data_IF_081965860901
#
_entry.id   IF_081965860901
#
_cell.length_a   1.000
_cell.length_b   1.000
_cell.length_c   1.000
_cell.angle_alpha   90.00
_cell.angle_beta   90.00
_cell.angle_gamma   90.00
#
_symmetry.space_group_name_H-M   'P 1'
#
loop_
_entity.id
_entity.type
_entity.pdbx_description
1 polymer ?
#
# COMPACT_ATOMS: atom_id res chain seq x y z
N UNK A 1 -33.71 -4.45 7.31
CA UNK A 1 -33.29 -5.64 7.76
C UNK A 1 -32.45 -6.16 6.83
N UNK A 2 -32.33 -5.92 5.97
CA UNK A 2 -31.16 -6.34 4.83
C UNK A 2 -30.01 -5.55 5.30
N UNK A 3 -30.04 -4.63 5.63
CA UNK A 3 -28.92 -3.52 5.70
C UNK A 3 -28.09 -4.64 7.20
N UNK A 4 -29.01 -4.45 8.06
CA UNK A 4 -28.82 -5.14 9.17
C UNK A 4 -27.75 -6.54 9.26
N UNK A 5 -28.20 -7.38 8.17
CA UNK A 5 -27.72 -8.57 7.68
C UNK A 5 -26.37 -7.81 7.20
N UNK A 6 -26.62 -7.43 5.76
CA UNK A 6 -24.78 -6.64 5.81
C UNK A 6 -24.09 -6.65 6.35
N UNK A 7 -24.34 -5.32 7.75
CA UNK A 7 -23.82 -5.21 8.64
C UNK A 7 -22.99 -6.28 9.19
N UNK A 8 -23.54 -7.21 9.59
CA UNK A 8 -23.28 -8.16 10.66
C UNK A 8 -22.25 -9.03 9.23
N UNK A 9 -22.40 -9.38 8.69
CA UNK A 9 -21.91 -10.05 7.40
C UNK A 9 -20.82 -9.21 7.40
N UNK A 10 -20.12 -7.96 7.45
CA UNK A 10 -19.30 -7.29 6.92
C UNK A 10 -18.33 -6.99 8.52
N UNK A 11 -18.98 -6.86 9.27
CA UNK A 11 -18.13 -6.94 10.60
C UNK A 11 -17.68 -8.30 10.58
N UNK A 12 -18.34 -9.50 10.53
CA UNK A 12 -17.60 -10.77 11.05
C UNK A 12 -16.88 -11.43 9.67
N UNK A 13 -17.00 -10.67 9.01
CA UNK A 13 -15.72 -11.08 7.94
C UNK A 13 -14.49 -9.65 7.71
N UNK A 14 -15.13 -8.38 8.70
CA UNK A 14 -13.96 -7.99 9.07
C UNK A 14 -12.64 -8.61 10.03
N UNK A 15 -13.29 -9.37 10.96
CA UNK A 15 -12.79 -9.87 12.00
C UNK A 15 -11.73 -10.86 11.50
N UNK A 16 -12.67 -11.77 10.50
CA UNK A 16 -12.06 -12.65 9.97
C UNK A 16 -10.38 -12.01 9.35
N UNK A 17 -10.69 -10.90 8.63
CA UNK A 17 -9.84 -10.64 7.73
C UNK A 17 -8.39 -10.14 8.66
N UNK A 18 -8.95 -9.15 9.98
CA UNK A 18 -7.87 -9.16 11.08
C UNK A 18 -7.43 -10.35 11.35
N UNK A 19 -7.62 -11.66 11.27
CA UNK A 19 -6.77 -12.67 12.09
C UNK A 19 -5.04 -12.88 11.05
N UNK A 20 -4.41 -12.53 12.34
CA UNK A 20 -3.02 -12.69 11.79
C UNK A 20 -2.61 -13.69 10.79
N UNK A 21 -3.16 -14.69 10.73
CA UNK A 21 -2.68 -16.03 9.90
C UNK A 21 -3.17 -15.55 8.44
N UNK A 22 -4.57 -15.53 8.43
CA UNK A 22 -4.85 -14.79 7.18
C UNK A 22 -4.28 -13.45 6.32
N UNK A 23 -4.12 -12.53 7.30
CA UNK A 23 -3.34 -11.72 6.86
C UNK A 23 -2.07 -12.01 6.65
N UNK A 24 -0.83 -12.98 6.95
CA UNK A 24 -0.23 -13.47 6.77
C UNK A 24 -0.11 -14.25 5.40
N UNK A 25 -1.25 -15.06 5.12
CA UNK A 25 -1.66 -16.02 4.21
C UNK A 25 -1.65 -14.59 2.39
N UNK A 26 -2.52 -13.72 3.38
CA UNK A 26 -2.60 -12.61 2.25
C UNK A 26 -1.63 -11.69 1.72
N UNK A 27 -0.49 -11.38 2.88
CA UNK A 27 0.68 -10.58 2.43
C UNK A 27 1.64 -11.55 1.59
N UNK A 28 1.63 -12.79 1.80
CA UNK A 28 2.36 -13.89 0.67
C UNK A 28 2.08 -13.79 -0.59
N UNK A 29 0.50 -13.93 -0.43
CA UNK A 29 0.07 -13.93 -2.12
C UNK A 29 0.28 -12.65 -2.84
N UNK A 30 0.38 -11.79 -2.01
CA UNK A 30 0.40 -10.38 -2.59
C UNK A 30 1.82 -10.58 -3.15
N UNK A 31 2.89 -10.43 -2.78
CA UNK A 31 4.08 -10.15 -2.43
C UNK A 31 4.63 -11.53 -4.36
N UNK A 32 4.17 -12.52 -3.68
CA UNK A 32 4.29 -13.41 -4.59
C UNK A 32 3.66 -12.87 -6.39
N UNK A 33 2.57 -12.50 -6.07
CA UNK A 33 1.64 -12.10 -7.46
C UNK A 33 2.91 -10.83 -7.77
N UNK A 34 2.86 -9.75 -6.73
CA UNK A 34 3.40 -8.70 -6.83
C UNK A 34 4.92 -8.86 -7.99
N UNK A 35 5.75 -9.67 -7.02
CA UNK A 35 6.93 -10.01 -8.23
C UNK A 35 7.47 -10.50 -9.03
N UNK A 36 5.89 -11.75 -9.46
CA UNK A 36 6.11 -12.01 -10.27
C UNK A 36 5.43 -10.83 -11.81
N UNK A 37 4.46 -10.46 -11.28
CA UNK A 37 4.15 -9.63 -12.44
C UNK A 37 5.62 -8.30 -12.86
N UNK A 38 6.15 -8.14 -11.91
CA UNK A 38 7.56 -7.56 -12.25
C UNK A 38 8.19 -8.37 -13.18
N UNK A 39 9.13 -9.07 -12.74
CA UNK A 39 9.63 -10.16 -13.21
C UNK A 39 8.99 -10.46 -14.60
N UNK A 40 7.78 -10.66 -15.09
CA UNK A 40 7.26 -10.81 -16.18
C UNK A 40 7.29 -9.83 -17.36
N UNK A 41 7.65 -8.75 -17.12
CA UNK A 41 7.69 -7.32 -17.35
C UNK A 41 5.95 -7.05 -17.92
N UNK A 42 5.08 -7.57 -16.73
CA UNK A 42 3.75 -6.98 -17.10
C UNK A 42 3.28 -5.71 -16.40
N UNK A 43 4.41 -4.88 -16.14
CA UNK A 43 4.25 -3.44 -15.34
C UNK A 43 4.55 -2.61 -15.80
N UNK A 44 4.11 -1.31 -16.41
CA UNK A 44 5.31 -0.27 -16.67
C UNK A 44 5.99 0.57 -15.96
N UNK A 45 5.78 0.59 -14.94
CA UNK A 45 6.35 1.04 -13.87
C UNK A 45 6.53 0.38 -12.46
N UNK A 46 5.98 -0.81 -12.09
CA UNK A 46 5.94 -1.29 -10.91
C UNK A 46 5.45 -0.86 -9.79
N UNK A 47 4.14 -0.05 -10.04
CA UNK A 47 3.31 0.92 -9.08
C UNK A 47 2.22 -0.03 -8.74
N UNK A 48 1.94 -0.52 -7.57
CA UNK A 48 0.92 -0.88 -6.86
C UNK A 48 0.29 -0.48 -5.95
N UNK A 49 -0.96 -0.66 -5.48
CA UNK A 49 -1.87 0.18 -4.26
C UNK A 49 -2.40 -0.84 -3.60
N UNK A 50 -2.49 -1.39 -2.44
CA UNK A 50 -3.42 -2.48 -1.86
C UNK A 50 -3.92 -1.59 -0.79
N UNK A 51 -5.39 -2.22 -0.98
CA UNK A 51 -6.41 -1.38 -0.17
C UNK A 51 -6.90 -2.39 0.98
N UNK A 52 -6.83 -1.46 2.12
CA UNK A 52 -7.73 -2.08 3.52
C UNK A 52 -8.67 -1.58 3.53
N UNK A 53 -9.54 -2.59 4.71
CA UNK A 53 -11.01 -1.71 4.80
C UNK A 53 -10.50 -0.81 6.16
N UNK A 54 -9.38 -1.00 7.18
CA UNK A 54 -9.17 0.04 8.37
C UNK A 54 -8.09 0.15 8.63
N UNK A 55 -7.73 0.95 9.10
CA UNK A 55 -6.17 1.28 10.17
C UNK A 55 -5.26 0.28 10.41
N UNK A 56 -6.02 -0.55 11.38
CA UNK A 56 -5.61 -1.10 12.19
C UNK A 56 -5.24 -2.43 11.10
N UNK A 57 -5.79 -3.17 10.29
CA UNK A 57 -5.71 -3.88 9.52
C UNK A 57 -4.33 -3.70 8.64
N UNK A 58 -4.20 -2.43 7.93
CA UNK A 58 -3.92 -1.84 6.91
C UNK A 58 -2.25 -1.97 7.96
N UNK A 59 -2.01 -1.15 9.47
CA UNK A 59 -0.48 -1.40 9.61
C UNK A 59 -0.19 -2.69 10.08
N UNK A 60 -0.94 -3.83 10.39
CA UNK A 60 -0.43 -4.99 10.85
C UNK A 60 -0.19 -5.75 9.26
N UNK A 61 -0.37 -5.24 8.20
CA UNK A 61 -0.65 -6.03 7.00
C UNK A 61 0.79 -5.52 6.65
N UNK A 62 1.13 -4.01 6.84
CA UNK A 62 2.12 -3.52 6.53
C UNK A 62 3.37 -4.41 7.39
N UNK A 63 3.18 -4.48 8.76
CA UNK A 63 3.95 -4.87 9.23
C UNK A 63 4.46 -6.14 8.62
N UNK A 64 3.65 -6.92 8.24
CA UNK A 64 4.04 -8.59 8.19
C UNK A 64 4.24 -8.40 6.77
N UNK A 65 4.74 -7.75 5.90
CA UNK A 65 5.20 -7.66 4.82
C UNK A 65 6.47 -6.82 4.62
N UNK A 66 7.03 -6.16 5.63
CA UNK A 66 8.29 -5.39 5.76
C UNK A 66 9.07 -6.85 6.46
N UNK A 67 8.51 -7.45 7.50
CA UNK A 67 8.84 -8.64 7.91
C UNK A 67 9.69 -9.80 6.80
N UNK A 68 8.70 -9.71 5.64
CA UNK A 68 9.01 -10.99 5.05
C UNK A 68 10.16 -10.28 3.62
N UNK A 69 9.86 -8.98 3.68
CA UNK A 69 10.78 -8.07 2.88
C UNK A 69 11.31 -6.74 3.52
N UNK A 70 12.35 -7.19 4.45
CA UNK A 70 12.98 -6.14 5.28
C UNK A 70 13.37 -4.99 4.37
N UNK A 71 14.01 -5.68 3.05
CA UNK A 71 14.59 -4.32 2.20
C UNK A 71 13.68 -3.29 1.35
N UNK A 72 12.43 -3.62 1.48
CA UNK A 72 11.48 -2.77 1.16
C UNK A 72 11.27 -1.57 1.93
N UNK A 73 11.51 -1.68 3.40
CA UNK A 73 11.47 -0.77 4.13
C UNK A 73 12.47 0.24 4.17
N UNK A 74 13.74 0.25 3.15
CA UNK A 74 15.25 0.63 3.09
C UNK A 74 15.15 1.83 2.16
N UNK A 75 15.56 3.06 2.58
CA UNK A 75 15.20 4.28 1.63
C UNK A 75 16.12 4.24 0.68
N UNK A 76 15.89 4.45 -0.34
CA UNK A 76 16.28 4.80 -1.81
C UNK A 76 15.52 5.88 -3.11
N UNK A 77 17.15 6.42 -3.50
CA UNK A 77 16.32 7.24 -4.48
C UNK A 77 15.27 7.06 -5.44
N UNK A 78 16.01 5.43 -6.20
CA UNK A 78 15.58 5.06 -7.63
C UNK A 78 15.81 3.70 -6.90
N UNK A 79 15.30 2.48 -7.56
CA UNK A 79 15.37 0.97 -7.56
C UNK A 79 16.65 0.75 -8.34
N UNK A 80 17.43 -0.15 -7.92
CA UNK A 80 18.74 -0.43 -8.10
C UNK A 80 18.90 -0.50 -10.38
N UNK A 81 20.06 -0.31 -10.59
CA UNK A 81 19.64 0.00 -11.99
C UNK A 81 19.26 1.20 -12.56
N UNK A 82 18.68 1.83 -12.21
CA UNK A 82 17.76 2.57 -12.48
C UNK A 82 18.62 4.29 -13.02
N UNK A 83 18.64 4.54 -13.90
CA UNK A 83 19.59 5.79 -14.23
C UNK A 83 18.74 6.52 -14.45
N UNK A 84 19.32 8.22 -13.59
CA UNK A 84 18.49 9.09 -13.75
C UNK A 84 19.49 10.13 -14.08
N UNK A 85 18.52 11.06 -14.87
CA UNK A 85 19.28 12.53 -15.25
C UNK A 85 19.53 13.47 -14.32
N UNK A 86 19.99 14.49 -14.64
CA UNK A 86 20.19 15.07 -13.58
C UNK A 86 18.91 16.14 -13.05
N UNK A 87 18.13 16.68 -13.78
CA UNK A 87 17.06 16.88 -13.59
C UNK A 87 15.94 16.00 -13.05
N UNK A 88 15.69 14.91 -13.37
CA UNK A 88 15.48 13.64 -12.15
C UNK A 88 16.14 13.58 -11.08
N UNK A 89 17.57 13.41 -10.46
CA UNK A 89 17.77 13.33 -9.00
C UNK A 89 17.20 14.39 -8.63
N UNK A 90 17.03 15.79 -8.80
CA UNK A 90 17.13 16.81 -8.46
C UNK A 90 15.33 16.81 -7.45
N UNK A 91 14.14 15.84 -8.73
CA UNK A 91 13.01 15.88 -8.11
C UNK A 91 12.43 14.60 -7.36
N UNK A 92 13.76 13.62 -7.45
CA UNK A 92 13.57 11.94 -6.46
C UNK A 92 14.38 12.37 -5.14
N UNK A 93 13.91 11.80 -4.05
CA UNK A 93 14.15 12.01 -2.97
C UNK A 93 14.50 10.63 -2.36
N UNK A 94 15.07 9.90 -1.50
CA UNK A 94 15.09 8.74 -0.78
C UNK A 94 13.70 8.02 0.16
N UNK A 95 13.58 7.19 -0.12
CA UNK A 95 12.01 7.03 0.32
C UNK A 95 11.81 5.14 0.07
N UNK A 96 10.79 5.12 0.62
CA UNK A 96 10.85 3.38 1.08
C UNK A 96 9.98 3.14 0.08
N UNK A 97 10.09 1.56 -0.61
CA UNK A 97 9.46 0.73 -1.59
C UNK A 97 8.24 0.58 -1.24
N UNK A 98 7.81 0.28 -0.09
CA UNK A 98 6.47 0.14 0.31
C UNK A 98 6.38 1.03 1.48
N UNK A 99 5.02 1.76 1.23
CA UNK A 99 4.54 2.61 2.59
C UNK A 99 3.12 2.71 2.99
N UNK A 100 2.51 3.12 4.43
CA UNK A 100 1.77 2.72 4.69
C UNK A 100 1.28 4.80 4.72
N UNK A 101 0.05 4.48 3.68
CA UNK A 101 -0.41 5.95 3.54
C UNK A 101 -1.64 5.93 4.06
N UNK A 102 -1.70 7.30 5.37
CA UNK A 102 -2.43 7.46 6.18
C UNK A 102 -2.51 8.75 6.96
N UNK A 103 -3.88 9.01 7.62
CA UNK A 103 -3.55 10.48 7.96
C UNK A 103 -2.82 9.57 10.04
N UNK A 104 -1.82 10.32 10.21
CA UNK A 104 -1.76 10.33 11.80
C UNK A 104 -2.82 10.76 12.54
N UNK A 105 -2.90 9.49 13.21
CA UNK A 105 -3.98 10.00 14.88
C UNK A 105 -2.78 10.09 16.19
N UNK A 106 -3.50 11.30 17.11
CA UNK A 106 -2.99 10.92 18.48
C UNK A 106 -2.36 10.02 19.05
N UNK A 107 -3.63 9.00 18.74
CA UNK A 107 -3.56 7.89 19.17
C UNK A 107 -2.85 6.63 19.07
N UNK A 108 -2.31 7.04 17.58
CA UNK A 108 -1.08 6.19 17.31
C UNK A 108 -0.04 5.72 18.44
N UNK A 109 0.43 4.12 17.98
CA UNK A 109 1.80 3.99 18.62
C UNK A 109 2.91 4.98 17.71
N UNK A 110 4.21 5.25 18.74
CA UNK A 110 5.00 6.16 18.05
C UNK A 110 6.16 6.01 17.32
N UNK A 111 6.32 4.70 16.82
CA UNK A 111 6.14 3.97 15.77
C UNK A 111 5.39 4.98 14.18
N UNK A 112 4.59 4.23 14.28
CA UNK A 112 3.43 4.26 13.36
C UNK A 112 3.33 5.87 13.27
N UNK A 113 2.60 6.41 14.40
CA UNK A 113 3.28 8.17 13.92
C UNK A 113 3.90 8.70 13.21
N UNK A 114 4.92 8.26 13.83
CA UNK A 114 6.54 9.13 13.26
C UNK A 114 6.47 8.94 11.38
N UNK A 115 6.19 7.34 11.47
CA UNK A 115 6.42 6.83 9.82
C UNK A 115 5.06 6.89 8.90
N UNK A 116 3.87 7.54 9.68
CA UNK A 116 2.84 8.14 8.49
C UNK A 116 3.13 9.76 8.61
N UNK A 117 4.28 10.19 9.70
CA UNK A 117 4.40 11.74 8.76
C UNK A 117 3.58 12.56 9.12
N UNK A 118 3.51 13.99 8.56
CA UNK A 118 2.83 15.16 8.27
C UNK A 118 2.17 15.20 7.29
N UNK A 119 1.26 16.21 7.23
CA UNK A 119 0.42 16.53 5.96
C UNK A 119 0.94 16.67 4.53
N UNK A 120 2.63 17.63 5.37
CA UNK A 120 3.27 18.04 3.86
C UNK A 120 4.41 16.76 3.64
N UNK A 121 4.91 16.19 4.53
CA UNK A 121 5.37 14.40 4.37
C UNK A 121 4.51 13.26 3.45
N UNK A 122 3.13 14.02 3.88
CA UNK A 122 2.29 12.86 2.36
C UNK A 122 2.25 13.54 1.27
N UNK A 123 2.19 15.02 0.80
CA UNK A 123 2.50 15.60 0.18
C UNK A 123 3.47 15.19 -0.74
N UNK A 124 5.00 15.00 0.14
CA UNK A 124 5.73 14.38 -0.80
C UNK A 124 5.67 12.68 -1.26
N UNK A 125 5.37 11.93 -0.19
CA UNK A 125 5.01 10.81 -0.28
C UNK A 125 3.81 10.42 -2.25
N UNK A 126 3.18 11.55 -2.10
CA UNK A 126 2.41 11.54 -3.39
C UNK A 126 2.96 11.75 -4.43
N UNK A 127 3.96 12.53 -4.49
CA UNK A 127 4.75 13.12 -5.51
C UNK A 127 5.36 12.01 -6.00
N UNK A 128 6.07 11.60 -4.64
CA UNK A 128 7.17 10.51 -5.12
C UNK A 128 6.34 8.98 -5.71
N UNK A 129 5.08 8.82 -5.25
CA UNK A 129 4.71 8.09 -5.78
C UNK A 129 3.50 8.10 -7.10
N UNK A 130 3.86 9.25 -7.72
CA UNK A 130 3.12 9.47 -9.15
C UNK A 130 4.67 9.44 -9.90
N UNK A 131 5.77 9.37 -9.22
CA UNK A 131 7.14 9.96 -10.58
C UNK A 131 7.46 7.93 -10.61
N UNK A 132 7.44 7.91 -11.92
CA UNK A 132 7.94 6.37 -12.40
C UNK A 132 9.21 5.71 -11.48
N UNK A 133 10.33 7.17 -12.31
CA UNK A 133 11.76 6.40 -11.64
C UNK A 133 11.84 6.50 -10.07
N UNK A 134 10.84 6.60 -9.03
CA UNK A 134 10.98 6.72 -7.68
C UNK A 134 10.79 5.06 -7.04
N UNK A 135 11.55 5.13 -5.84
CA UNK A 135 11.80 3.90 -5.37
C UNK A 135 10.62 3.16 -4.80
N UNK A 136 9.24 4.65 -4.52
CA UNK A 136 8.20 4.19 -3.42
C UNK A 136 7.64 3.41 -5.30
N UNK A 137 7.36 2.37 -4.40
CA UNK A 137 6.16 1.42 -5.73
C UNK A 137 4.94 0.98 -5.31
N UNK A 138 4.80 0.71 -3.74
CA UNK A 138 3.72 0.28 -3.31
C UNK A 138 3.24 0.72 -2.38
N UNK A 139 2.13 1.06 -2.42
CA UNK A 139 0.99 1.67 -1.47
C UNK A 139 0.23 1.09 -0.92
N UNK A 140 0.40 1.12 1.04
CA UNK A 140 -1.16 0.28 1.68
C UNK A 140 -1.62 1.68 1.90
N UNK A 141 -2.98 1.60 1.45
CA UNK A 141 -3.76 2.64 1.93
C UNK A 141 -5.20 2.01 2.77
N UNK A 142 -5.76 3.22 2.85
CA UNK A 142 -7.36 2.90 3.19
C UNK A 142 -8.43 3.41 2.46
N UNK A 143 -9.65 2.98 2.99
CA UNK A 143 -10.95 3.51 1.87
C UNK A 143 -10.75 4.50 1.09
N UNK A 144 -10.36 5.27 2.77
CA UNK A 144 -10.96 7.05 2.25
C UNK A 144 -9.69 7.96 1.25
N UNK A 145 -8.74 6.81 1.17
CA UNK A 145 -7.64 7.54 0.09
C UNK A 145 -7.85 7.29 -1.15
N UNK A 146 -8.43 6.50 -1.63
CA UNK A 146 -9.01 5.82 -3.13
C UNK A 146 -9.61 7.26 -3.89
N UNK A 147 -10.60 7.97 -3.29
CA UNK A 147 -10.99 9.43 -3.87
C UNK A 147 -10.04 10.45 -4.20
N UNK A 148 -9.24 10.66 -3.44
CA UNK A 148 -7.62 11.76 -3.64
C UNK A 148 -6.36 11.34 -4.65
N UNK A 149 -6.38 9.60 -4.74
CA UNK A 149 -5.33 9.20 -5.15
C UNK A 149 -5.08 8.91 -6.82
N UNK A 150 -4.49 10.03 -7.74
CA UNK A 150 -4.55 9.92 -8.73
C UNK A 150 -3.28 9.45 -9.42
N UNK A 151 -3.29 8.29 -10.61
CA UNK A 151 -1.50 7.94 -10.10
C UNK A 151 -1.47 7.26 -11.97
N UNK A 152 -1.38 8.24 -12.28
CA UNK A 152 -1.01 7.57 -13.71
C UNK A 152 -0.46 6.42 -14.21
N UNK A 153 0.49 6.15 -13.43
CA UNK A 153 1.52 5.15 -13.68
C UNK A 153 1.08 4.08 -12.98
N UNK A 154 -0.38 3.56 -12.31
CA UNK A 154 -0.45 2.97 -11.10
C UNK A 154 -0.94 1.64 -12.26
N UNK A 155 -0.21 0.55 -12.39
CA UNK A 155 -0.41 -0.62 -12.59
C UNK A 155 -1.54 -1.77 -12.01
N UNK A 156 -1.53 -1.90 -10.84
CA UNK A 156 -2.32 -3.10 -10.34
C UNK A 156 -3.14 -1.84 -8.97
N UNK A 157 -4.21 -2.65 -8.86
CA UNK A 157 -4.67 -2.27 -6.97
C UNK A 157 -5.22 -3.63 -6.89
N UNK A 158 -4.52 -3.98 -5.46
CA UNK A 158 -5.29 -4.81 -5.25
C UNK A 158 -5.80 -5.02 -3.65
N UNK A 159 -7.48 -5.58 -3.72
CA UNK A 159 -8.43 -5.10 -2.89
C UNK A 159 -8.63 -5.81 -1.58
N UNK A 160 -8.59 -6.16 -0.27
CA UNK A 160 -8.74 -6.62 0.64
C UNK A 160 -10.14 -6.49 1.37
N UNK A 161 -11.27 -6.18 1.25
CA UNK A 161 -12.03 -5.97 1.89
C UNK A 161 -13.41 -7.01 1.76
N UNK A 162 -14.20 -7.29 2.62
CA UNK A 162 -15.41 -8.33 2.93
C UNK A 162 -16.35 -8.27 1.39
N UNK A 163 -16.54 -6.99 1.28
CA UNK A 163 -17.71 -6.93 0.30
C UNK A 163 -17.36 -6.77 -1.43
N UNK A 164 -15.98 -6.88 -1.25
CA UNK A 164 -15.39 -6.22 -2.52
C UNK A 164 -15.29 -7.59 -3.43
N UNK A 165 -16.00 -9.04 -2.72
CA UNK A 165 -15.74 -10.06 -4.02
C UNK A 165 -17.40 -10.13 -4.70
N UNK A 166 -18.39 -9.26 -4.28
CA UNK A 166 -19.44 -9.27 -5.49
C UNK A 166 -18.91 -8.10 -6.54
N UNK A 167 -18.73 -7.42 -5.77
CA UNK A 167 -18.21 -6.02 -6.71
C UNK A 167 -17.58 -6.19 -7.79
N UNK A 168 -16.17 -6.92 -7.56
CA UNK A 168 -15.31 -7.47 -8.40
C UNK A 168 -15.87 -8.83 -9.85
N UNK A 169 -16.77 -9.64 -9.33
CA UNK A 169 -17.89 -10.49 -9.99
C UNK A 169 -18.50 -9.64 -10.93
N UNK A 170 -19.12 -8.47 -10.92
CA UNK A 170 -19.84 -7.55 -11.42
C UNK A 170 -18.71 -7.08 -12.48
#
# INVERSE_FOLDING_TARGET
HQIEESQKAVAHIDAIIGDPDRLHAVAEDFINHYETRVAEGATVAGKAMFVCSNRKIAYAFYQIIVGMRPEWAEKKVCPDGVQLTEKEKKELKPIEKIKLIMTRNKDDEPELYEMLGTKDDRKEFDRQFKNVKSNFKIAIVVDMWLTGFDVPALDTIYIDKPIQQHSLIQ
#
